data_IF_996451630372
#
_entry.id   IF_996451630372
#
_cell.length_a   1.000
_cell.length_b   1.000
_cell.length_c   1.000
_cell.angle_alpha   90.00
_cell.angle_beta   90.00
_cell.angle_gamma   90.00
#
_symmetry.space_group_name_H-M   'P 1'
#
loop_
_entity.id
_entity.type
_entity.pdbx_description
1 polymer ?
#
# COMPACT_ATOMS: atom_id res chain seq x y z
N UNK A 1 1.70 13.95 -17.50
CA UNK A 1 3.31 13.54 -17.04
C UNK A 1 3.46 13.18 -15.30
N UNK A 2 3.92 12.10 -15.14
CA UNK A 2 3.70 11.56 -14.06
C UNK A 2 4.42 11.98 -13.17
N UNK A 3 4.39 13.28 -12.59
CA UNK A 3 4.61 14.23 -11.16
C UNK A 3 3.36 15.31 -11.77
N UNK A 4 2.93 15.08 -9.98
CA UNK A 4 1.81 16.05 -9.66
C UNK A 4 2.42 17.26 -7.94
N UNK A 5 2.30 17.98 -8.14
CA UNK A 5 2.39 19.16 -7.31
C UNK A 5 1.08 19.57 -6.47
N UNK A 6 1.22 18.98 -4.75
CA UNK A 6 0.32 19.09 -4.29
C UNK A 6 0.96 19.69 -3.04
N UNK A 7 0.47 20.24 -1.91
CA UNK A 7 1.17 20.68 -0.62
C UNK A 7 2.68 20.88 -0.73
N UNK A 8 3.37 20.58 -0.24
CA UNK A 8 5.29 20.35 0.02
C UNK A 8 5.68 19.26 -1.14
N UNK A 9 4.82 18.51 -1.62
CA UNK A 9 4.95 17.21 -2.52
C UNK A 9 5.26 17.38 -3.93
N UNK A 10 6.15 17.11 -4.53
CA UNK A 10 5.99 16.55 -6.14
C UNK A 10 5.90 15.41 -6.35
N UNK A 11 4.42 14.50 -6.22
CA UNK A 11 4.67 13.09 -6.02
C UNK A 11 4.85 12.54 -7.58
N UNK A 12 5.53 11.64 -7.83
CA UNK A 12 5.48 10.66 -8.39
C UNK A 12 4.64 9.73 -8.45
N UNK A 13 3.59 9.33 -10.25
CA UNK A 13 2.97 8.34 -10.22
C UNK A 13 2.77 7.58 -11.42
N UNK A 14 2.35 6.36 -11.33
CA UNK A 14 2.27 6.09 -13.08
C UNK A 14 0.24 6.40 -13.21
N UNK A 15 -0.58 6.28 -13.97
CA UNK A 15 -1.85 6.04 -14.09
C UNK A 15 -2.17 5.11 -15.44
N UNK A 16 -2.89 3.92 -15.39
CA UNK A 16 -2.76 3.01 -16.41
C UNK A 16 -4.42 2.54 -16.39
N UNK A 17 -4.53 2.13 -17.46
CA UNK A 17 -5.83 1.51 -18.06
C UNK A 17 -6.91 2.65 -17.90
N UNK A 18 -8.07 2.60 -17.72
CA UNK A 18 -9.43 3.36 -17.78
C UNK A 18 -10.43 2.47 -16.51
N UNK A 19 -11.65 2.84 -16.14
CA UNK A 19 -13.02 2.64 -15.41
C UNK A 19 -13.01 3.70 -14.32
N UNK A 20 -12.89 2.07 -13.40
CA UNK A 20 -13.07 2.61 -11.90
C UNK A 20 -11.88 2.95 -11.50
N UNK A 21 -11.48 3.72 -10.97
CA UNK A 21 -9.90 3.41 -9.97
C UNK A 21 -9.82 3.04 -8.88
N UNK A 22 -8.53 1.97 -8.71
CA UNK A 22 -7.38 1.45 -7.52
C UNK A 22 -6.24 2.24 -7.67
N UNK A 23 -6.53 2.50 -6.41
CA UNK A 23 -4.90 2.97 -5.50
C UNK A 23 -4.75 2.12 -5.07
N UNK A 24 -2.94 1.88 -6.15
CA UNK A 24 -1.82 0.81 -5.62
C UNK A 24 -1.00 1.45 -4.30
N UNK A 25 -1.21 1.14 -3.20
CA UNK A 25 -0.46 1.45 -2.33
C UNK A 25 0.73 0.57 -1.68
N UNK A 26 2.07 1.14 -2.23
CA UNK A 26 3.39 -0.01 -1.85
C UNK A 26 3.86 0.07 -0.58
N UNK A 27 5.19 -1.06 -0.26
CA UNK A 27 5.55 -1.34 0.72
C UNK A 27 6.75 -0.14 1.09
N UNK A 28 7.10 -1.01 2.26
CA UNK A 28 8.36 0.27 2.79
C UNK A 28 9.74 0.29 2.15
N UNK A 29 10.42 -0.88 1.99
CA UNK A 29 11.62 -0.86 0.75
C UNK A 29 11.50 -0.67 -0.77
N UNK A 30 9.96 -0.81 -1.04
CA UNK A 30 9.90 -0.33 -2.50
C UNK A 30 9.10 1.02 -3.18
N UNK A 31 8.43 0.63 -4.32
CA UNK A 31 7.84 2.08 -4.56
C UNK A 31 6.39 1.49 -6.09
N UNK A 32 5.95 2.24 -6.14
CA UNK A 32 4.99 2.36 -7.21
C UNK A 32 4.95 1.04 -8.00
N UNK A 33 5.24 0.87 -9.04
CA UNK A 33 5.02 -0.44 -9.79
C UNK A 33 6.04 -1.40 -9.61
N UNK A 34 7.03 -1.24 -9.00
CA UNK A 34 8.22 -2.33 -8.35
C UNK A 34 7.51 -3.15 -7.12
N UNK A 35 6.34 -2.42 -6.58
CA UNK A 35 6.00 -3.76 -5.91
C UNK A 35 4.54 -4.74 -6.21
N UNK A 36 4.10 -3.63 -7.66
CA UNK A 36 2.82 -4.40 -7.92
C UNK A 36 3.42 -5.22 -9.48
N UNK A 37 4.23 -5.38 -9.86
CA UNK A 37 4.28 -6.23 -11.49
C UNK A 37 3.47 -6.91 -11.96
N UNK A 38 2.96 -7.87 -10.57
CA UNK A 38 2.39 -8.99 -11.27
C UNK A 38 1.03 -8.90 -11.69
N UNK A 39 0.55 -7.25 -10.93
CA UNK A 39 -1.17 -6.98 -10.64
C UNK A 39 -1.27 -6.04 -11.87
N UNK A 40 -0.15 -5.25 -12.65
CA UNK A 40 -0.59 -4.11 -14.05
C UNK A 40 -1.35 -4.44 -14.78
N UNK A 41 -1.03 -6.00 -15.13
CA UNK A 41 -1.41 -6.45 -16.56
C UNK A 41 -3.32 -7.12 -16.26
N UNK A 42 -3.46 -7.36 -15.61
CA UNK A 42 -4.48 -8.12 -15.53
C UNK A 42 -5.44 -6.77 -14.80
N UNK A 43 -5.35 -5.75 -13.73
CA UNK A 43 -5.19 -4.73 -13.37
C UNK A 43 -6.25 -3.75 -14.45
N UNK A 44 -4.99 -3.16 -14.73
CA UNK A 44 -5.00 -2.22 -15.89
C UNK A 44 -5.97 -2.43 -17.50
N UNK A 45 -6.86 -3.55 -17.33
CA UNK A 45 -7.62 -3.94 -18.50
C UNK A 45 -9.14 -3.83 -18.21
N UNK A 46 -9.26 -3.69 -16.85
CA UNK A 46 -10.27 -3.21 -16.11
C UNK A 46 -11.07 -2.03 -15.62
N UNK A 47 -9.31 -1.57 -14.74
CA UNK A 47 -9.68 -0.20 -13.97
C UNK A 47 -8.04 0.59 -14.36
N UNK A 48 -8.78 1.74 -13.86
CA UNK A 48 -8.05 2.94 -13.82
C UNK A 48 -6.70 2.46 -12.74
N UNK A 49 -5.82 2.25 -12.89
CA UNK A 49 -4.56 1.88 -12.31
C UNK A 49 -3.78 3.09 -11.42
N UNK A 50 -3.78 2.96 -10.46
CA UNK A 50 -2.91 4.67 -9.78
C UNK A 50 -2.12 3.77 -9.04
N UNK A 51 -0.51 4.49 -9.68
CA UNK A 51 0.29 3.65 -8.74
C UNK A 51 1.52 4.74 -8.55
N UNK A 52 1.06 5.77 -6.94
CA UNK A 52 1.74 6.71 -6.40
C UNK A 52 2.86 5.93 -6.04
N UNK A 53 4.71 6.67 -5.89
CA UNK A 53 5.33 6.71 -5.17
C UNK A 53 5.31 7.88 -3.70
N UNK A 54 4.74 6.82 -2.55
CA UNK A 54 4.71 7.57 -1.15
C UNK A 54 6.00 8.98 -1.09
N UNK A 55 5.58 9.75 -0.26
CA UNK A 55 6.44 10.47 0.66
C UNK A 55 7.54 10.01 1.13
N UNK A 56 8.44 10.57 0.56
CA UNK A 56 9.95 9.88 0.81
C UNK A 56 10.30 8.26 0.35
N UNK A 57 9.67 8.34 -0.24
CA UNK A 57 9.90 6.82 -1.21
C UNK A 57 10.02 7.07 -2.80
N UNK A 58 10.64 5.97 -3.64
CA UNK A 58 11.18 6.34 -4.83
C UNK A 58 11.27 7.66 -5.29
N UNK A 59 10.38 8.23 -6.69
CA UNK A 59 10.74 9.46 -7.27
C UNK A 59 10.23 10.84 -6.92
N UNK A 60 9.04 10.51 -5.82
CA UNK A 60 8.48 11.51 -4.63
C UNK A 60 9.15 12.27 -4.46
N UNK A 61 9.56 13.87 -5.01
CA UNK A 61 10.21 14.78 -3.96
C UNK A 61 9.61 15.22 -2.96
N UNK A 62 9.27 15.59 -1.80
CA UNK A 62 9.30 16.13 -0.18
C UNK A 62 10.43 17.29 0.44
N UNK A 63 9.87 18.10 0.89
CA UNK A 63 10.79 19.64 1.29
C UNK A 63 11.40 18.73 2.52
N UNK A 64 10.70 18.22 3.78
CA UNK A 64 10.52 16.98 4.52
C UNK A 64 10.78 15.80 4.45
N UNK A 65 12.30 15.15 4.91
CA UNK A 65 12.42 13.92 4.94
C UNK A 65 11.57 13.11 5.55
N UNK A 66 10.76 13.62 6.90
CA UNK A 66 10.00 12.96 7.63
C UNK A 66 8.51 12.61 7.27
N UNK A 67 8.46 11.34 7.64
CA UNK A 67 7.45 10.41 7.71
C UNK A 67 6.57 10.00 8.00
N UNK A 68 5.45 9.31 8.44
CA UNK A 68 4.74 7.98 8.70
C UNK A 68 3.76 7.58 8.25
N UNK A 69 2.92 6.24 8.24
CA UNK A 69 1.93 5.84 7.97
C UNK A 69 0.29 6.76 7.94
N UNK A 70 0.62 7.95 8.98
CA UNK A 70 -0.43 8.40 9.16
C UNK A 70 -0.46 9.96 8.47
N UNK A 71 0.33 10.64 8.05
CA UNK A 71 0.97 11.52 7.17
C UNK A 71 0.87 10.94 5.81
N UNK A 72 0.93 9.96 5.18
CA UNK A 72 1.38 9.61 4.23
C UNK A 72 -0.71 9.15 3.58
N UNK A 73 -1.18 8.70 4.72
CA UNK A 73 -2.34 8.57 4.79
C UNK A 73 -3.36 9.75 4.00
N UNK A 74 -2.61 10.85 4.41
CA UNK A 74 -3.66 12.17 4.54
C UNK A 74 -2.97 12.38 3.16
N UNK A 75 -1.45 12.30 2.83
CA UNK A 75 -1.30 12.71 1.26
C UNK A 75 -2.05 11.85 0.26
N UNK A 76 -2.51 10.56 0.42
CA UNK A 76 -3.00 10.00 -0.36
C UNK A 76 -4.52 10.37 -0.61
N UNK A 77 -5.18 10.51 0.67
CA UNK A 77 -6.58 11.69 0.55
C UNK A 77 -6.54 12.55 -0.36
N UNK A 78 -5.63 13.68 0.07
CA UNK A 78 -5.56 15.07 -0.90
C UNK A 78 -4.85 14.54 -2.33
N UNK A 79 -3.75 13.67 -2.55
CA UNK A 79 -3.75 13.01 -4.32
C UNK A 79 -4.89 12.48 -4.99
N UNK A 80 -6.42 11.75 -4.20
CA UNK A 80 -7.30 11.51 -4.94
C UNK A 80 -8.00 12.67 -5.00
N UNK A 81 -8.13 13.76 -4.20
CA UNK A 81 -8.53 15.55 -4.61
C UNK A 81 -8.34 16.28 -5.63
N UNK A 82 -7.03 15.92 -5.45
CA UNK A 82 -6.10 16.99 -6.89
C UNK A 82 -6.39 16.01 -8.24
N UNK A 83 -6.45 15.19 -7.83
CA UNK A 83 -6.85 14.23 -9.29
C UNK A 83 -8.99 14.48 -9.59
N UNK A 84 -9.34 14.73 -8.93
CA UNK A 84 -10.72 15.18 -8.92
C UNK A 84 -11.20 13.90 -8.78
N UNK A 85 -10.78 12.63 -8.11
CA UNK A 85 -11.17 11.22 -7.68
C UNK A 85 -12.02 11.65 -6.23
N UNK A 86 -13.21 11.32 -6.76
CA UNK A 86 -14.20 11.31 -5.05
C UNK A 86 -14.01 10.04 -4.31
N UNK A 87 -13.67 9.02 -4.75
CA UNK A 87 -13.78 7.69 -4.23
C UNK A 87 -12.74 6.90 -5.01
N UNK A 88 -11.96 5.83 -4.58
CA UNK A 88 -10.96 4.31 -5.21
C UNK A 88 -11.71 3.19 -4.54
N UNK A 89 -11.24 2.28 -4.76
CA UNK A 89 -10.54 0.61 -4.76
C UNK A 89 -9.31 1.08 -3.85
N UNK A 90 -8.52 0.67 -2.89
CA UNK A 90 -7.28 0.55 -2.33
C UNK A 90 -6.94 -1.09 -2.34
N UNK A 91 -5.53 -1.14 -2.86
CA UNK A 91 -5.15 -2.18 -3.26
C UNK A 91 -3.80 -2.13 -2.27
N UNK A 92 -3.19 -3.03 -1.65
CA UNK A 92 -2.45 -2.32 -0.80
C UNK A 92 -1.76 -3.56 -0.39
N UNK A 93 0.06 -3.53 -0.48
CA UNK A 93 0.35 -4.56 0.57
C UNK A 93 1.40 -4.02 1.58
N UNK A 94 1.60 -4.94 2.69
CA UNK A 94 2.80 -4.54 3.85
C UNK A 94 2.53 -3.42 4.54
N UNK A 95 3.07 -2.09 4.54
CA UNK A 95 3.24 -0.81 4.76
C UNK A 95 2.14 -0.29 4.52
N UNK A 96 2.08 -0.42 3.40
CA UNK A 96 0.44 0.13 2.26
C UNK A 96 -0.96 -0.20 3.02
N UNK A 97 -0.52 -1.35 3.67
CA UNK A 97 -2.41 -1.90 4.28
C UNK A 97 -2.15 -0.95 5.55
N UNK A 98 -1.46 -0.95 5.97
CA UNK A 98 -1.58 0.46 7.20
C UNK A 98 -1.56 1.72 6.62
N UNK A 99 -1.50 2.07 6.07
CA UNK A 99 -1.40 3.53 5.04
C UNK A 99 -3.07 3.15 4.52
N UNK A 100 -3.46 2.31 4.22
CA UNK A 100 -4.76 2.47 3.32
C UNK A 100 -5.80 1.77 4.93
N UNK A 101 -5.59 1.04 5.81
CA UNK A 101 -6.42 1.45 6.88
C UNK A 101 -6.34 2.32 7.30
N UNK A 102 -5.61 3.30 7.96
CA UNK A 102 -5.84 4.74 8.17
C UNK A 102 -6.81 5.59 7.35
N UNK A 103 -6.35 5.36 5.71
CA UNK A 103 -7.32 6.18 5.34
C UNK A 103 -8.91 5.65 5.17
N UNK A 104 -8.75 4.32 5.33
CA UNK A 104 -10.36 4.22 5.32
C UNK A 104 -11.00 4.54 6.73
N UNK A 105 -10.06 4.33 7.78
CA UNK A 105 -10.76 4.78 9.07
C UNK A 105 -11.36 6.13 8.78
N UNK A 106 -9.98 7.27 8.52
CA UNK A 106 -10.65 8.66 8.83
C UNK A 106 -10.91 9.67 7.79
N UNK A 107 -10.85 8.45 6.34
CA UNK A 107 -11.67 9.30 4.97
C UNK A 107 -12.38 8.10 4.41
N UNK A 108 -13.39 7.48 5.30
CA UNK A 108 -14.17 6.43 4.59
C UNK A 108 -14.99 6.94 3.55
N UNK A 109 -15.15 8.03 2.86
CA UNK A 109 -15.95 8.58 1.76
C UNK A 109 -15.16 8.23 0.66
N UNK A 110 -13.80 8.13 0.95
CA UNK A 110 -12.67 8.42 -0.24
C UNK A 110 -12.91 6.89 -0.26
N UNK A 111 -13.12 5.79 0.25
CA UNK A 111 -12.56 4.50 -0.17
C UNK A 111 -13.85 3.36 -0.04
N UNK A 112 -13.68 3.05 -1.51
CA UNK A 112 -15.54 2.12 -1.88
C UNK A 112 -14.76 0.96 -1.80
N UNK A 113 -13.57 0.48 -1.31
CA UNK A 113 -13.04 -0.68 -0.87
C UNK A 113 -11.57 -0.52 -0.62
N UNK A 114 -10.85 -1.79 0.58
CA UNK A 114 -9.96 -2.38 0.71
C UNK A 114 -9.58 -3.45 0.37
N UNK A 115 -8.23 -3.75 -0.43
CA UNK A 115 -7.64 -5.73 -0.25
C UNK A 115 -6.14 -5.16 0.34
N UNK A 116 -6.42 -5.67 1.32
CA UNK A 116 -4.87 -5.74 1.81
C UNK A 116 -4.44 -6.64 2.25
N UNK A 117 -3.06 -7.46 1.33
CA UNK A 117 -2.19 -8.49 1.73
C UNK A 117 -1.18 -7.85 2.32
N UNK A 118 -0.40 -9.18 3.31
CA UNK A 118 0.15 -8.98 4.53
C UNK A 118 -0.24 -8.00 5.37
N UNK A 119 -1.18 -7.30 5.64
CA UNK A 119 -1.49 -6.73 6.92
C UNK A 119 -1.38 -7.35 8.66
N UNK A 120 -0.61 -6.41 9.05
CA UNK A 120 -0.99 -6.96 10.38
C UNK A 120 -1.96 -5.97 11.38
N UNK A 121 -2.03 -6.38 12.76
CA UNK A 121 -3.34 -5.32 13.44
C UNK A 121 -1.77 -4.60 14.48
N UNK A 122 -0.91 -5.03 14.84
CA UNK A 122 -0.33 -4.04 15.88
C UNK A 122 1.56 -4.28 15.27
N UNK A 123 1.80 -3.25 15.87
CA UNK A 123 3.46 -2.62 15.36
C UNK A 123 3.97 -4.58 15.83
N UNK A 124 4.91 -5.03 15.13
CA UNK A 124 5.93 -6.03 15.02
C UNK A 124 7.30 -5.53 14.93
N UNK A 125 8.10 -4.81 15.75
CA UNK A 125 9.25 -4.01 16.02
C UNK A 125 10.12 -5.26 15.88
N UNK A 126 10.04 -6.48 16.23
CA UNK A 126 11.00 -7.92 16.12
C UNK A 126 11.90 -7.63 15.07
N UNK A 127 13.18 -7.53 14.86
CA UNK A 127 14.21 -7.91 14.00
C UNK A 127 13.92 -6.06 13.20
N UNK A 128 13.39 -5.17 13.44
CA UNK A 128 13.48 -4.20 13.35
C UNK A 128 14.95 -3.28 13.39
N UNK A 129 15.85 -3.72 13.91
CA UNK A 129 17.05 -3.58 14.85
C UNK A 129 18.14 -3.63 13.33
N UNK A 130 17.70 -4.56 12.96
CA UNK A 130 18.66 -5.55 11.54
C UNK A 130 18.74 -4.32 10.48
N UNK A 131 17.83 -3.35 9.88
CA UNK A 131 17.58 -2.62 9.19
C UNK A 131 17.92 -0.85 9.48
N UNK A 132 18.06 -0.50 10.81
CA UNK A 132 19.03 0.30 11.53
C UNK A 132 20.49 0.88 10.07
N UNK A 133 20.83 1.55 10.15
CA UNK A 133 21.84 2.36 9.22
C UNK A 133 23.32 1.46 9.70
N UNK A 134 23.24 1.44 11.44
CA UNK A 134 24.53 1.03 12.03
C UNK A 134 24.65 -0.20 12.18
N UNK A 135 24.03 -1.14 11.70
CA UNK A 135 23.82 -2.65 11.73
C UNK A 135 23.38 -3.09 10.21
N UNK A 136 22.94 -2.52 9.38
CA UNK A 136 23.58 -2.60 8.07
C UNK A 136 25.16 -2.33 7.16
N UNK A 137 25.63 -1.13 7.94
CA UNK A 137 27.19 -0.78 8.39
C UNK A 137 27.72 -2.09 8.57
N UNK A 138 27.90 -2.15 9.54
CA UNK A 138 28.00 -3.18 10.75
C UNK A 138 28.13 -4.91 10.43
N UNK A 139 27.07 -5.15 9.21
CA UNK A 139 27.41 -6.32 8.43
C UNK A 139 27.95 -6.03 7.18
N UNK A 140 28.52 -4.94 6.50
CA UNK A 140 28.80 -4.62 5.30
C UNK A 140 28.12 -4.83 4.55
N UNK A 141 26.30 -4.73 4.46
CA UNK A 141 25.41 -4.71 3.65
C UNK A 141 25.57 -3.81 2.12
N UNK A 142 26.34 -3.75 1.46
CA UNK A 142 27.01 -3.21 0.43
C UNK A 142 25.44 -3.15 -0.53
N UNK A 143 24.66 -4.24 -0.91
CA UNK A 143 24.22 -4.53 -1.60
C UNK A 143 22.53 -3.42 -1.47
N UNK A 144 22.01 -3.36 0.18
CA UNK A 144 21.17 -2.33 0.93
C UNK A 144 21.16 -1.56 0.74
N UNK A 145 22.73 -1.17 1.04
CA UNK A 145 22.67 0.14 0.64
C UNK A 145 23.00 1.20 -0.59
N UNK A 146 23.44 0.05 -1.67
CA UNK A 146 23.10 0.39 -3.35
C UNK A 146 21.62 0.56 -3.73
N UNK A 147 21.11 -0.53 -3.26
CA UNK A 147 19.63 -1.23 -3.35
C UNK A 147 18.77 0.46 -3.31
N UNK A 148 18.80 0.86 -1.57
CA UNK A 148 17.98 1.87 -1.04
C UNK A 148 18.22 3.45 -1.50
N UNK A 149 19.90 3.22 -1.57
CA UNK A 149 20.06 4.90 -2.43
C UNK A 149 19.47 4.80 -3.64
N UNK A 150 19.86 3.93 -4.73
CA UNK A 150 19.22 4.36 -5.99
C UNK A 150 17.93 4.47 -5.78
N UNK A 151 17.24 3.32 -5.43
CA UNK A 151 15.76 3.14 -5.14
C UNK A 151 14.70 4.42 -4.96
N UNK A 152 15.39 5.27 -3.51
CA UNK A 152 15.04 6.01 -2.97
C UNK A 152 15.64 7.54 -3.24
N UNK A 153 16.38 7.39 -4.52
CA UNK A 153 17.61 9.01 -4.55
C UNK A 153 16.74 10.08 -5.01
N UNK A 154 15.73 10.55 -5.36
CA UNK A 154 14.87 11.47 -5.33
C UNK A 154 14.34 12.01 -4.44
N UNK A 155 13.72 10.89 -3.73
CA UNK A 155 13.02 11.25 -2.37
C UNK A 155 12.99 11.85 -1.20
N UNK A 156 14.92 11.39 -1.15
CA UNK A 156 15.87 11.41 0.02
C UNK A 156 17.23 12.00 -0.70
N UNK A 157 17.32 12.47 -1.42
CA UNK A 157 18.52 13.01 -1.87
C UNK A 157 19.49 12.28 -1.87
N UNK A 158 19.57 11.08 -2.21
CA UNK A 158 21.00 9.87 -1.50
C UNK A 158 21.01 9.90 0.14
N UNK A 159 20.26 9.88 0.68
CA UNK A 159 20.27 10.23 2.60
C UNK A 159 19.89 8.92 2.79
N UNK A 160 19.88 7.72 2.28
CA UNK A 160 19.18 6.53 2.58
C UNK A 160 19.44 5.81 4.30
N UNK A 161 20.21 6.20 4.99
CA UNK A 161 20.40 6.50 6.07
C UNK A 161 19.25 7.02 6.71
N UNK A 162 18.88 8.21 6.32
CA UNK A 162 17.62 8.74 6.78
C UNK A 162 16.69 8.09 6.63
N UNK A 163 16.69 7.37 5.24
CA UNK A 163 15.12 6.53 4.90
C UNK A 163 14.95 5.56 5.33
N UNK A 164 16.38 4.66 5.99
CA UNK A 164 16.10 3.36 6.58
C UNK A 164 15.29 3.84 8.81
N UNK A 165 15.90 4.64 8.79
CA UNK A 165 15.43 5.47 9.78
C UNK A 165 14.37 5.73 10.33
N UNK A 166 13.42 6.26 9.33
CA UNK A 166 12.10 7.00 9.15
C UNK A 166 11.30 5.39 9.17
N UNK A 167 11.89 4.11 7.86
CA UNK A 167 11.48 3.19 7.79
C UNK A 167 11.15 2.15 8.65
N UNK A 168 12.23 2.41 9.92
CA UNK A 168 12.48 1.88 11.00
C UNK A 168 11.09 2.22 12.37
N UNK A 169 11.58 3.53 12.52
CA UNK A 169 10.64 4.19 12.90
C UNK A 169 9.25 4.22 13.14
N UNK A 170 8.59 4.23 11.58
CA UNK A 170 7.20 3.98 11.30
C UNK A 170 6.96 2.68 12.00
N UNK A 171 7.99 1.50 11.55
CA UNK A 171 7.75 -0.25 11.77
C UNK A 171 7.45 -0.12 13.13
N UNK A 172 8.25 0.33 14.01
CA UNK A 172 7.98 -0.10 15.70
C UNK A 172 7.09 0.61 15.94
N UNK A 173 6.02 1.69 15.12
CA UNK A 173 5.12 2.43 15.76
C UNK A 173 3.85 2.12 15.35
N UNK A 174 3.78 1.32 13.96
CA UNK A 174 2.47 1.13 13.02
C UNK A 174 2.20 -0.24 12.45
N UNK A 175 1.37 -0.70 12.29
CA UNK A 175 -0.09 -0.12 12.61
C UNK A 175 -0.51 0.28 14.31
N UNK A 176 -0.92 1.13 14.40
CA UNK A 176 -1.66 1.34 16.05
C UNK A 176 -3.04 2.00 15.92
N UNK A 177 -3.94 1.06 15.34
CA UNK A 177 -5.06 1.62 15.30
C UNK A 177 -5.63 1.59 16.67
N UNK A 178 -6.52 3.01 17.36
CA UNK A 178 -7.56 1.82 18.09
C UNK A 178 -8.93 1.90 17.79
N UNK A 179 -9.40 1.04 19.15
CA UNK A 179 -10.57 0.47 18.61
C UNK A 179 -11.91 1.30 17.81
N UNK A 180 -12.04 2.92 17.79
CA UNK A 180 -12.57 3.62 17.00
C UNK A 180 -12.07 3.57 15.86
N UNK A 181 -11.08 3.74 15.82
CA UNK A 181 -10.42 3.19 14.02
C UNK A 181 -10.55 1.94 13.46
N UNK A 182 -10.49 0.80 14.54
CA UNK A 182 -10.96 -0.03 13.48
C UNK A 182 -12.55 -0.26 13.35
N UNK A 183 -13.31 0.35 14.45
CA UNK A 183 -14.83 0.60 13.88
C UNK A 183 -15.40 1.04 13.25
N UNK A 184 -14.37 1.94 12.40
CA UNK A 184 -14.56 3.17 11.64
C UNK A 184 -14.55 2.51 10.39
N UNK A 185 -13.59 1.44 9.87
CA UNK A 185 -13.64 0.34 8.96
C UNK A 185 -14.48 -0.12 8.29
N UNK A 186 -15.84 0.71 7.77
CA UNK A 186 -17.06 0.14 7.22
C UNK A 186 -17.35 0.01 5.85
N UNK A 187 -16.37 0.21 4.94
CA UNK A 187 -15.95 -0.44 3.58
C UNK A 187 -16.14 -1.68 3.22
N UNK A 188 -15.75 -2.66 2.24
CA UNK A 188 -15.78 -3.51 2.00
C UNK A 188 -14.17 -3.46 2.04
N UNK A 189 -14.20 -4.88 3.03
CA UNK A 189 -12.44 -5.45 3.13
C UNK A 189 -12.25 -7.15 2.78
N UNK A 190 -10.87 -6.88 2.37
CA UNK A 190 -10.65 -8.32 2.21
C UNK A 190 -9.28 -8.28 2.21
N UNK A 191 -8.77 -9.23 3.30
CA UNK A 191 -7.30 -9.11 3.55
C UNK A 191 -7.09 -11.08 3.06
N UNK A 192 -5.63 -10.68 2.57
CA UNK A 192 -5.12 -11.84 2.23
C UNK A 192 -3.64 -11.74 2.51
N UNK A 193 -3.41 -12.78 3.38
CA UNK A 193 -1.72 -13.26 3.70
C UNK A 193 -1.57 -14.69 4.09
N UNK A 194 -0.41 -14.59 3.62
CA UNK A 194 0.34 -16.47 3.63
C UNK A 194 0.19 -16.83 4.88
N UNK A 195 0.13 -17.95 4.61
CA UNK A 195 -0.17 -18.89 6.32
C UNK A 195 0.98 -18.93 7.17
N UNK A 196 2.34 -18.64 6.14
CA UNK A 196 3.56 -18.18 7.08
C UNK A 196 3.88 -16.48 7.64
N UNK A 197 3.35 -15.74 7.18
CA UNK A 197 3.50 -14.11 7.19
C UNK A 197 3.77 -14.13 8.68
N UNK A 198 5.31 -13.26 8.73
CA UNK A 198 5.07 -13.28 10.34
C UNK A 198 4.94 -12.15 11.05
N UNK A 199 4.10 -11.35 10.03
CA UNK A 199 3.76 -9.55 10.61
C UNK A 199 2.10 -9.45 10.82
N UNK A 200 1.31 -10.58 10.42
CA UNK A 200 0.25 -10.94 10.28
C UNK A 200 -0.34 -11.95 10.02
N UNK A 201 -2.15 -12.15 10.40
CA UNK A 201 -2.41 -13.25 9.79
C UNK A 201 -4.22 -12.95 9.80
N UNK A 202 -4.80 -13.33 8.82
CA UNK A 202 -5.88 -13.71 8.67
C UNK A 202 -7.42 -14.34 9.56
N UNK A 203 -6.74 -14.45 10.83
CA UNK A 203 -7.42 -14.71 12.22
C UNK A 203 -7.33 -13.57 12.81
N UNK A 204 -6.41 -12.98 13.49
CA UNK A 204 -6.52 -11.84 13.78
C UNK A 204 -6.81 -10.08 13.48
N UNK A 205 -6.95 -10.38 11.62
CA UNK A 205 -7.52 -9.60 11.52
C UNK A 205 -9.05 -9.63 10.97
N UNK A 206 -9.24 -10.92 11.16
CA UNK A 206 -11.06 -11.04 11.54
C UNK A 206 -11.82 -11.08 12.97
N UNK A 207 -10.52 -11.17 13.67
CA UNK A 207 -10.95 -10.55 14.66
C UNK A 207 -11.51 -9.39 15.37
N UNK A 208 -10.48 -8.67 14.53
CA UNK A 208 -10.71 -7.32 14.58
C UNK A 208 -11.82 -6.36 13.45
N UNK A 209 -12.38 -6.98 11.95
CA UNK A 209 -13.06 -6.71 11.07
C UNK A 209 -13.85 -7.96 11.00
N UNK A 210 -14.98 -8.12 12.05
CA UNK A 210 -15.68 -9.63 11.76
C UNK A 210 -16.27 -9.35 10.28
N UNK A 211 -16.79 -8.37 9.38
CA UNK A 211 -17.36 -8.42 8.21
C UNK A 211 -16.62 -8.18 6.96
N UNK A 212 -14.80 -8.30 7.28
CA UNK A 212 -13.90 -8.76 6.31
C UNK A 212 -14.19 -9.96 5.61
N UNK A 213 -14.01 -10.00 4.14
CA UNK A 213 -13.55 -11.34 3.74
C UNK A 213 -12.20 -11.40 4.09
N UNK A 214 -11.61 -12.61 4.06
CA UNK A 214 -10.16 -13.32 4.15
C UNK A 214 -10.05 -14.24 3.57
N UNK A 215 -8.67 -14.22 2.86
CA UNK A 215 -7.79 -15.48 2.12
C UNK A 215 -6.72 -15.82 2.57
N UNK A 216 -6.58 -17.09 3.29
CA UNK A 216 -5.41 -17.32 3.76
C UNK A 216 -4.38 -18.41 2.70
N UNK A 217 -3.20 -17.70 1.94
CA UNK A 217 -2.82 -18.06 0.97
C UNK A 217 -1.45 -19.80 1.35
N UNK A 218 -1.99 -20.64 1.28
CA UNK A 218 -0.75 -21.72 1.41
C UNK A 218 0.31 -21.70 1.71
N UNK A 219 1.35 -22.36 2.24
CA UNK A 219 2.72 -22.50 2.08
C UNK A 219 3.60 -21.15 1.45
N UNK A 220 3.10 -19.97 2.09
CA UNK A 220 3.47 -18.55 1.30
C UNK A 220 3.80 -17.65 2.82
N UNK A 221 4.74 -16.83 2.75
CA UNK A 221 5.23 -15.77 3.58
C UNK A 221 4.00 -14.70 3.36
N UNK A 222 5.20 -13.45 3.60
CA UNK A 222 4.59 -12.45 3.59
C UNK A 222 4.79 -11.68 1.99
N UNK A 223 3.90 -11.72 0.92
CA UNK A 223 4.98 -11.64 -0.49
C UNK A 223 3.33 -12.59 -1.37
N UNK A 224 2.32 -13.22 -0.99
CA UNK A 224 1.88 -14.13 -1.92
C UNK A 224 1.39 -13.10 -3.48
N UNK A 225 1.13 -11.62 -3.35
CA UNK A 225 0.98 -11.41 -4.45
C UNK A 225 2.15 -11.53 -5.54
N UNK A 226 3.18 -11.34 -5.46
CA UNK A 226 4.32 -11.28 -5.87
C UNK A 226 5.34 -12.93 -6.17
N UNK A 227 4.75 -13.76 -5.40
CA UNK A 227 5.29 -14.91 -5.54
C UNK A 227 4.77 -15.57 -6.87
N UNK A 228 5.04 -16.04 -8.21
CA UNK A 228 4.30 -16.13 -9.45
C UNK A 228 3.45 -17.30 -9.29
N UNK A 229 3.79 -18.38 -8.35
CA UNK A 229 3.06 -19.10 -8.15
C UNK A 229 1.54 -19.12 -7.29
N UNK A 230 1.55 -18.15 -6.26
CA UNK A 230 0.51 -17.62 -5.75
C UNK A 230 -0.37 -16.37 -6.60
N UNK A 231 0.55 -15.29 -7.47
CA UNK A 231 0.18 -14.22 -7.78
C UNK A 231 -1.44 -14.39 -8.90
N UNK A 232 -1.35 -15.28 -9.67
CA UNK A 232 -2.47 -15.48 -10.30
C UNK A 232 -3.56 -15.79 -9.53
N UNK A 233 -3.60 -16.28 -8.32
CA UNK A 233 -4.53 -16.96 -7.79
C UNK A 233 -5.19 -14.90 -6.65
N UNK A 234 -4.09 -15.02 -6.37
CA UNK A 234 -4.46 -13.53 -5.60
C UNK A 234 -4.75 -12.56 -6.29
N UNK A 235 -4.27 -12.02 -7.44
CA UNK A 235 -5.08 -11.35 -8.63
C UNK A 235 -6.50 -11.78 -8.88
N UNK A 236 -6.94 -12.93 -9.11
CA UNK A 236 -8.16 -13.74 -9.92
C UNK A 236 -9.27 -13.35 -8.43
N UNK A 237 -8.93 -13.41 -7.15
CA UNK A 237 -9.54 -13.26 -5.87
C UNK A 237 -9.66 -12.14 -6.06
N UNK A 238 -9.00 -11.25 -5.83
CA UNK A 238 -8.83 -9.82 -5.98
C UNK A 238 -10.00 -8.96 -6.73
N UNK A 239 -10.29 -9.36 -8.14
CA UNK A 239 -10.70 -8.95 -9.26
C UNK A 239 -12.24 -9.22 -9.16
N UNK A 240 -12.37 -10.74 -8.76
CA UNK A 240 -13.55 -11.04 -8.27
C UNK A 240 -14.62 -10.40 -7.07
N UNK A 241 -13.34 -10.40 -6.12
CA UNK A 241 -13.71 -9.12 -5.13
C UNK A 241 -14.26 -7.38 -5.38
N UNK A 242 -14.02 -7.30 -6.23
CA UNK A 242 -13.84 -6.27 -7.26
C UNK A 242 -15.32 -5.96 -7.72
N UNK A 243 -14.75 -6.92 -8.78
CA UNK A 243 -16.34 -6.93 -9.99
C UNK A 243 -17.96 -7.24 -8.89
N UNK A 244 -17.72 -8.22 -7.82
CA UNK A 244 -18.68 -8.39 -7.28
C UNK A 244 -19.67 -6.84 -6.72
N UNK A 245 -18.74 -6.02 -6.11
CA UNK A 245 -18.71 -4.49 -5.41
C UNK A 245 -19.55 -4.06 -6.74
N UNK A 246 -18.32 -4.11 -8.35
CA UNK A 246 -19.01 -3.43 -9.02
C UNK A 246 -20.96 -3.53 -9.90
N UNK A 247 -21.08 -4.92 -9.68
CA UNK A 247 -22.27 -5.43 -9.92
C UNK A 247 -23.46 -4.72 -9.62
N UNK A 248 -23.18 -4.78 -8.03
CA UNK A 248 -24.54 -3.99 -7.34
C UNK A 248 -24.87 -2.59 -7.79
N UNK A 249 -24.34 -1.78 -9.18
CA UNK A 249 -25.05 -0.57 -9.89
C UNK A 249 -25.02 -0.86 -11.30
N UNK A 250 -26.58 -0.97 -11.42
CA UNK A 250 -26.75 -1.21 -12.77
C UNK A 250 -27.14 0.14 -12.90
N UNK A 251 -25.89 1.26 -13.97
CA UNK A 251 -26.81 2.37 -14.84
C UNK A 251 -25.86 2.55 -15.96
N UNK A 252 -27.15 2.32 -17.09
CA UNK A 252 -27.11 2.36 -18.41
C UNK A 252 -25.30 4.19 -18.32
N UNK A 253 -24.04 3.55 -18.98
CA UNK A 253 -23.55 5.17 -19.34
C UNK A 253 -22.70 4.56 -20.03
N UNK A 254 -23.25 4.27 -22.14
CA UNK A 254 -22.54 4.35 -22.94
C UNK A 254 -21.38 5.66 -22.86
N UNK A 255 -20.52 5.65 -22.05
CA UNK A 255 -19.34 6.75 -22.92
C UNK A 255 -17.76 5.93 -23.19
N UNK A 256 -17.24 5.98 -24.36
CA UNK A 256 -16.61 5.54 -24.53
C UNK A 256 -15.14 6.02 -23.90
N UNK A 257 -14.24 5.17 -23.84
CA UNK A 257 -12.82 5.50 -23.87
C UNK A 257 -12.29 6.24 -25.14
#
# INVERSE_FOLDING_TARGET
MPYMNFKDLNMFYEDMGCGEPVLFLHSHFSRSLLAFGAQIQPFQGEYRCLFPDFRGHGRTKCESLEWDSRKIADDMADFLDVLEIPSAHLFAYSFGTTVGMYMASKYPEKVRSLIAIGAGTEPNPEGSEDFLPESIIKRNDTRMIRDMTARHFEAHRGNWETFMEQTVLDWRQHPNLTEEEWNALSCPLFFINGDSDPFGSCRQLKEKCPHARTFEVPNCGHRPHFVMEHAKEVNERALDFLRELGSGVCTDSTAGC
#
